data_IF_715041971645
#
_entry.id   IF_715041971645
#
_cell.length_a   1.000
_cell.length_b   1.000
_cell.length_c   1.000
_cell.angle_alpha   90.00
_cell.angle_beta   90.00
_cell.angle_gamma   90.00
#
_symmetry.space_group_name_H-M   'P 1'
#
loop_
_entity.id
_entity.type
_entity.pdbx_description
1 polymer ?
#
# COMPACT_ATOMS: atom_id res chain seq x y z
N UNK A 1 -17.21 19.97 7.99
CA UNK A 1 -17.77 18.05 7.92
C UNK A 1 -16.27 17.37 7.50
N UNK A 2 -16.32 16.89 9.06
CA UNK A 2 -14.61 16.43 9.02
C UNK A 2 -14.46 14.97 9.27
N UNK A 3 -15.79 14.06 8.97
CA UNK A 3 -15.75 12.89 9.02
C UNK A 3 -15.72 11.42 8.11
N UNK A 4 -14.97 11.06 7.82
CA UNK A 4 -14.88 9.78 6.47
C UNK A 4 -15.20 8.33 7.37
N UNK A 5 -15.94 7.74 6.04
CA UNK A 5 -16.17 6.08 6.58
C UNK A 5 -14.83 5.27 5.97
N UNK A 6 -14.57 4.63 6.83
CA UNK A 6 -13.91 3.29 6.34
C UNK A 6 -13.96 2.10 6.62
N UNK A 7 -13.31 1.05 5.59
CA UNK A 7 -13.64 -0.10 5.96
C UNK A 7 -12.33 -1.34 6.11
N UNK A 8 -12.41 -2.22 6.87
CA UNK A 8 -11.26 -3.35 6.99
C UNK A 8 -12.07 -4.54 6.60
N UNK A 9 -11.82 -5.45 5.59
CA UNK A 9 -11.82 -6.67 5.31
C UNK A 9 -10.71 -7.77 5.74
N UNK A 10 -11.19 -8.47 6.92
CA UNK A 10 -10.91 -9.60 7.79
C UNK A 10 -11.07 -10.78 7.98
N UNK A 11 -10.66 -12.18 8.42
CA UNK A 11 -11.67 -13.41 8.78
C UNK A 11 -12.95 -13.36 9.79
N UNK A 12 -12.59 -12.04 10.90
CA UNK A 12 -13.53 -12.05 11.62
C UNK A 12 -13.70 -10.77 12.24
N UNK A 13 -14.98 -10.43 12.75
CA UNK A 13 -15.60 -8.92 13.57
C UNK A 13 -14.41 -8.63 14.19
N UNK A 14 -13.60 -7.38 14.00
CA UNK A 14 -12.83 -6.53 14.76
C UNK A 14 -13.54 -4.94 15.13
N UNK A 15 -14.55 -5.17 16.32
CA UNK A 15 -15.15 -4.07 17.18
C UNK A 15 -14.18 -2.59 17.48
N UNK A 16 -12.83 -3.32 18.29
CA UNK A 16 -11.84 -2.65 18.49
C UNK A 16 -10.77 -2.94 17.90
N UNK A 17 -10.12 -1.92 17.31
CA UNK A 17 -8.61 -2.48 16.74
C UNK A 17 -7.70 -2.07 17.86
N UNK A 18 -6.43 -2.60 17.85
CA UNK A 18 -5.75 -2.44 18.97
C UNK A 18 -4.40 -1.38 18.10
N UNK A 19 -3.83 -0.53 18.88
CA UNK A 19 -2.64 0.14 18.28
C UNK A 19 -1.65 -1.36 18.75
N UNK A 20 -0.59 -1.11 18.04
CA UNK A 20 0.68 -1.68 17.60
C UNK A 20 0.12 -3.40 17.64
N UNK A 21 -1.00 -3.66 16.89
CA UNK A 21 -1.33 -5.00 16.53
C UNK A 21 -0.94 -5.26 14.75
N UNK A 22 -1.45 -6.08 14.53
CA UNK A 22 -0.88 -6.61 13.12
C UNK A 22 0.45 -6.81 12.73
N UNK A 23 0.81 -6.67 11.53
CA UNK A 23 2.16 -7.61 10.76
C UNK A 23 3.07 -6.46 11.04
N UNK A 24 4.36 -6.98 11.69
CA UNK A 24 5.50 -5.61 11.65
C UNK A 24 5.83 -5.27 10.35
N UNK A 25 5.77 -5.99 9.11
CA UNK A 25 6.49 -5.73 7.91
C UNK A 25 5.35 -5.65 7.03
N UNK A 26 4.18 -4.61 7.43
CA UNK A 26 2.98 -4.18 6.47
C UNK A 26 3.73 -3.13 5.47
N UNK A 27 2.79 -2.11 4.43
CA UNK A 27 3.48 -1.05 3.99
C UNK A 27 4.14 -0.09 4.45
N UNK A 28 3.22 0.19 5.37
CA UNK A 28 3.63 1.60 6.31
C UNK A 28 3.96 1.39 7.38
N UNK A 29 4.53 0.13 7.96
CA UNK A 29 4.85 -0.52 9.14
C UNK A 29 3.13 -0.75 10.23
N UNK A 30 3.34 -1.27 11.37
CA UNK A 30 2.42 -1.48 12.17
C UNK A 30 1.55 -0.59 12.32
N UNK A 31 0.14 -1.25 12.33
CA UNK A 31 -0.70 -0.37 12.75
C UNK A 31 -2.16 -0.92 11.93
N UNK A 32 -3.25 -0.42 11.88
CA UNK A 32 -4.64 -0.71 11.21
C UNK A 32 -4.76 -0.08 9.95
N UNK A 33 -5.08 -1.06 9.10
CA UNK A 33 -5.09 -0.71 7.86
C UNK A 33 -6.84 -0.33 6.87
N UNK A 34 -7.55 0.51 6.86
CA UNK A 34 -8.80 0.49 6.02
C UNK A 34 -8.57 0.87 4.76
N UNK A 35 -9.76 1.13 4.15
CA UNK A 35 -10.29 2.00 3.16
C UNK A 35 -11.48 2.49 2.68
N UNK A 36 -11.59 3.39 2.07
CA UNK A 36 -12.67 3.90 1.67
C UNK A 36 -13.80 3.21 0.94
N UNK A 37 -13.39 2.36 -0.08
CA UNK A 37 -13.52 1.10 -0.91
C UNK A 37 -14.28 0.06 -0.83
N UNK A 38 -15.55 0.04 -0.17
CA UNK A 38 -16.20 -1.20 0.41
C UNK A 38 -15.97 -2.39 -0.44
N UNK A 39 -16.30 -2.53 -1.72
CA UNK A 39 -15.64 -3.34 -2.68
C UNK A 39 -14.49 -4.15 -2.93
N UNK A 40 -13.28 -3.15 -2.43
CA UNK A 40 -12.24 -3.83 -2.03
C UNK A 40 -12.24 -4.34 -0.72
N UNK A 41 -12.89 -3.42 0.07
CA UNK A 41 -12.25 -4.44 1.97
C UNK A 41 -13.26 -5.69 1.27
N UNK A 42 -14.02 -5.86 1.12
CA UNK A 42 -15.01 -7.67 0.85
C UNK A 42 -14.40 -8.30 0.04
N UNK A 43 -13.46 -7.58 -1.54
CA UNK A 43 -12.47 -8.57 -1.83
C UNK A 43 -11.39 -9.11 -0.69
N UNK A 44 -11.07 -8.22 -0.16
CA UNK A 44 -10.11 -8.59 1.27
C UNK A 44 -10.19 -9.31 2.03
N UNK A 45 -11.41 -9.30 2.67
CA UNK A 45 -12.03 -9.91 3.58
C UNK A 45 -12.26 -11.70 3.20
N UNK A 46 -12.18 -11.92 2.18
CA UNK A 46 -12.43 -13.17 1.81
C UNK A 46 -11.07 -14.32 1.20
N UNK A 47 -10.91 -15.37 1.44
CA UNK A 47 -10.33 -16.23 0.81
C UNK A 47 -10.75 -17.41 0.31
N UNK A 48 -10.05 -18.49 -0.29
CA UNK A 48 -10.93 -19.44 -1.66
C UNK A 48 -12.26 -20.44 -1.07
N UNK A 49 -12.03 -20.56 0.69
CA UNK A 49 -12.85 -21.20 0.30
C UNK A 49 -13.79 -20.86 1.91
N UNK A 50 -13.34 -19.24 2.26
CA UNK A 50 -13.43 -19.15 4.13
C UNK A 50 -14.07 -17.58 3.68
N UNK A 51 -15.26 -17.46 3.88
CA UNK A 51 -16.10 -16.39 4.61
C UNK A 51 -15.39 -15.03 5.12
N UNK A 52 -15.74 -14.02 4.86
CA UNK A 52 -14.91 -12.27 5.66
C UNK A 52 -16.22 -11.56 6.03
N UNK A 53 -15.31 -10.93 6.76
CA UNK A 53 -16.12 -9.78 7.26
C UNK A 53 -15.51 -8.32 6.35
N UNK A 54 -16.52 -7.36 6.25
CA UNK A 54 -16.17 -6.03 5.87
C UNK A 54 -16.57 -5.00 7.37
N UNK A 55 -15.45 -4.30 8.32
CA UNK A 55 -15.93 -3.69 9.46
C UNK A 55 -15.54 -2.43 9.12
N UNK A 56 -16.88 -1.89 9.07
CA UNK A 56 -17.23 -0.54 8.85
C UNK A 56 -16.88 0.74 10.03
N UNK A 57 -16.04 1.76 9.82
CA UNK A 57 -15.50 2.65 11.28
C UNK A 57 -15.83 4.04 10.63
N UNK A 58 -16.14 4.89 11.10
CA UNK A 58 -16.35 6.36 10.91
C UNK A 58 -15.55 6.73 11.65
N UNK A 59 -14.49 7.68 11.08
CA UNK A 59 -13.40 8.09 11.40
C UNK A 59 -13.41 9.91 12.01
N UNK A 60 -13.25 10.45 13.02
CA UNK A 60 -13.03 12.05 12.79
C UNK A 60 -11.92 12.26 12.42
N UNK A 61 -11.54 13.67 11.43
CA UNK A 61 -10.59 13.78 10.86
C UNK A 61 -9.60 15.34 11.56
N UNK A 62 -10.62 16.06 12.27
CA UNK A 62 -10.27 17.21 12.88
C UNK A 62 -9.38 17.22 13.88
N UNK A 63 -8.19 17.72 13.69
CA UNK A 63 -7.06 17.81 14.61
C UNK A 63 -5.64 16.45 14.42
N UNK A 64 -6.12 15.49 13.27
CA UNK A 64 -5.50 14.10 13.09
C UNK A 64 -4.45 15.61 11.77
N UNK A 65 -3.34 14.73 11.93
CA UNK A 65 -1.96 15.22 11.01
C UNK A 65 -1.95 13.98 10.46
N UNK A 66 -2.66 14.28 8.71
CA UNK A 66 -2.81 13.31 8.30
C UNK A 66 -2.03 13.47 7.04
N UNK A 67 -0.65 12.58 6.62
CA UNK A 67 0.22 12.45 5.19
C UNK A 67 -0.73 12.17 4.06
N UNK A 68 -0.62 12.69 2.93
CA UNK A 68 -1.02 11.89 1.43
C UNK A 68 0.47 11.62 0.86
N UNK A 69 0.92 10.98 0.90
CA UNK A 69 1.82 10.26 0.29
C UNK A 69 1.76 10.46 -1.58
N UNK A 70 0.75 10.18 -1.56
CA UNK A 70 0.28 10.37 -3.29
C UNK A 70 -0.13 11.90 -3.58
N UNK A 71 -0.25 12.78 -2.60
CA UNK A 71 0.01 14.27 -3.21
C UNK A 71 0.89 14.60 -4.28
N UNK A 72 0.51 15.70 -4.85
CA UNK A 72 1.77 16.56 -6.21
C UNK A 72 3.15 16.79 -5.26
N UNK A 73 3.09 16.60 -4.05
CA UNK A 73 3.83 17.33 -3.48
C UNK A 73 5.24 15.91 -3.14
N UNK A 74 4.86 14.70 -3.21
CA UNK A 74 5.85 13.67 -3.16
C UNK A 74 5.43 12.58 -4.73
N UNK A 75 6.63 12.49 -4.75
CA UNK A 75 6.67 11.12 -6.17
C UNK A 75 6.88 9.61 -5.50
N UNK A 76 6.59 8.66 -6.56
CA UNK A 76 6.75 7.35 -6.39
C UNK A 76 7.57 6.80 -5.54
N UNK A 77 8.66 7.66 -5.61
CA UNK A 77 10.20 7.45 -5.08
C UNK A 77 10.00 7.14 -3.38
N UNK A 78 9.32 8.45 -3.03
CA UNK A 78 8.45 8.68 -1.66
C UNK A 78 7.98 7.68 -1.11
N UNK A 79 7.32 7.42 -1.43
CA UNK A 79 6.43 6.19 -1.62
C UNK A 79 7.30 4.33 -1.39
N UNK A 80 8.60 4.83 -2.39
CA UNK A 80 9.10 3.14 -2.29
C UNK A 80 9.92 3.40 -0.90
N UNK A 81 10.51 4.65 -0.76
CA UNK A 81 11.62 4.66 0.21
C UNK A 81 10.52 4.31 1.34
N UNK A 82 9.34 4.90 1.74
CA UNK A 82 8.49 4.77 3.03
C UNK A 82 8.31 3.07 2.84
N UNK A 83 8.18 2.16 1.88
CA UNK A 83 7.94 0.86 1.61
C UNK A 83 9.10 0.18 1.80
N UNK A 84 10.30 0.38 1.34
CA UNK A 84 11.64 -0.38 1.32
C UNK A 84 11.89 -0.34 2.58
N UNK A 85 11.40 0.22 3.77
CA UNK A 85 11.79 0.88 5.18
C UNK A 85 11.21 -0.11 6.12
N UNK A 86 9.96 -0.30 5.87
CA UNK A 86 8.89 -0.95 6.58
C UNK A 86 8.56 -2.27 6.33
N UNK A 87 9.12 -2.92 5.06
CA UNK A 87 8.50 -4.59 4.07
C UNK A 87 10.34 -4.68 4.17
N UNK A 88 9.95 -5.90 4.19
CA UNK A 88 11.32 -7.23 4.14
C UNK A 88 11.53 -7.39 3.15
N UNK A 89 12.55 -6.31 2.27
CA UNK A 89 13.57 -6.79 1.08
C UNK A 89 14.71 -7.99 1.60
N UNK A 90 14.45 -9.26 0.56
CA UNK A 90 15.88 -9.60 0.04
C UNK A 90 16.76 -8.85 -0.54
N UNK A 91 17.40 -8.35 0.04
CA UNK A 91 18.64 -7.37 -1.02
C UNK A 91 19.43 -8.70 -1.30
N UNK A 92 18.79 -9.50 -2.53
CA UNK A 92 19.45 -10.30 -3.10
C UNK A 92 21.06 -10.06 -3.79
N UNK A 93 21.06 -8.74 -3.94
CA UNK A 93 22.13 -8.03 -5.27
C UNK A 93 22.14 -6.50 -4.74
N UNK A 94 23.96 -6.64 -5.18
CA UNK A 94 24.31 -5.32 -4.39
C UNK A 94 23.82 -4.01 -5.29
N UNK A 95 23.12 -4.17 -6.11
CA UNK A 95 22.25 -2.94 -7.14
C UNK A 95 20.96 -2.53 -6.16
N UNK A 96 20.72 -3.81 -5.31
CA UNK A 96 19.10 -3.32 -4.70
C UNK A 96 19.58 -2.59 -3.49
N UNK A 97 21.15 -3.47 -3.07
CA UNK A 97 21.42 -2.59 -1.54
C UNK A 97 21.59 -1.42 -1.46
N UNK A 98 22.35 -1.03 -2.87
CA UNK A 98 23.20 0.63 -3.02
C UNK A 98 21.65 1.48 -3.46
N UNK A 99 20.43 0.61 -4.31
CA UNK A 99 19.24 1.40 -4.64
C UNK A 99 18.52 2.10 -3.33
N UNK A 100 18.12 0.73 -2.12
CA UNK A 100 17.50 0.47 -1.37
C UNK A 100 17.95 1.59 -0.29
N UNK A 101 19.95 2.17 0.31
CA UNK A 101 20.41 3.30 0.73
C UNK A 101 20.09 4.51 0.13
N UNK A 102 20.44 4.57 -1.11
CA UNK A 102 19.85 5.75 -2.02
C UNK A 102 18.52 6.25 -2.14
N UNK A 103 17.48 5.56 -1.77
CA UNK A 103 16.10 6.48 -1.67
C UNK A 103 15.94 6.34 0.04
N UNK A 104 16.48 5.86 0.99
CA UNK A 104 16.31 6.10 2.01
C UNK A 104 17.03 7.57 2.60
N UNK A 105 18.12 7.86 1.73
CA UNK A 105 18.86 9.10 1.74
C UNK A 105 18.48 10.30 1.91
N UNK A 106 17.29 9.85 0.06
CA UNK A 106 17.19 11.18 -0.71
C UNK A 106 15.48 11.28 -0.88
N UNK A 107 14.87 10.20 -0.21
CA UNK A 107 13.52 10.02 -0.61
C UNK A 107 12.96 10.43 0.63
N UNK A 108 13.59 9.84 1.50
CA UNK A 108 12.68 9.39 3.13
C UNK A 108 11.51 10.71 3.70
N UNK A 109 10.81 9.96 4.04
CA UNK A 109 10.17 10.68 4.88
C UNK A 109 9.54 10.39 6.14
N UNK A 110 9.66 11.30 7.08
CA UNK A 110 9.79 11.03 8.82
C UNK A 110 8.50 11.02 8.98
N UNK A 111 7.59 9.77 9.19
CA UNK A 111 6.01 9.16 9.35
C UNK A 111 5.77 9.84 10.90
N UNK A 112 6.85 9.76 11.74
CA UNK A 112 6.44 9.97 12.97
C UNK A 112 5.88 11.22 13.52
N UNK A 113 5.73 12.13 13.27
CA UNK A 113 4.90 13.24 13.14
C UNK A 113 3.06 12.84 12.96
N UNK A 114 3.20 12.19 12.15
CA UNK A 114 1.46 12.21 11.38
C UNK A 114 0.84 10.83 12.33
N UNK A 115 -0.61 11.23 12.13
CA UNK A 115 -1.63 10.32 12.90
C UNK A 115 -2.09 9.38 11.93
N UNK A 116 -1.83 9.48 10.66
CA UNK A 116 -2.72 8.85 9.68
C UNK A 116 -1.92 9.04 8.20
N UNK A 117 -1.78 7.70 7.18
CA UNK A 117 -0.75 7.97 6.22
C UNK A 117 -1.94 7.50 5.11
N UNK A 118 -2.06 7.84 4.17
CA UNK A 118 -2.91 7.73 2.78
C UNK A 118 -2.22 7.50 1.87
N UNK A 119 -1.98 6.64 1.26
CA UNK A 119 -0.97 6.07 0.29
C UNK A 119 -1.18 4.70 -0.67
N UNK A 120 -0.77 4.16 -1.73
CA UNK A 120 -1.08 3.13 -2.52
C UNK A 120 -0.27 1.81 -1.53
N UNK A 121 -1.56 1.06 -1.74
CA UNK A 121 -1.11 -0.76 -0.97
C UNK A 121 -0.08 -1.01 -2.06
N UNK A 122 0.73 -2.33 -1.56
CA UNK A 122 1.53 -2.84 -2.03
C UNK A 122 1.08 -4.05 -1.97
N UNK A 123 0.23 -4.61 -3.09
CA UNK A 123 0.22 -6.40 -3.02
C UNK A 123 1.79 -7.04 -3.88
N UNK A 124 1.25 -8.34 -3.70
CA UNK A 124 2.11 -9.36 -4.11
C UNK A 124 2.81 -8.71 -5.60
N UNK A 125 1.76 -8.39 -6.30
CA UNK A 125 2.31 -7.80 -8.27
C UNK A 125 3.04 -6.53 -7.93
N UNK A 126 2.43 -5.72 -7.25
CA UNK A 126 3.02 -4.34 -7.13
C UNK A 126 4.59 -4.23 -6.36
N UNK A 127 4.74 -5.00 -5.03
CA UNK A 127 5.78 -5.02 -4.76
C UNK A 127 6.89 -5.78 -5.73
N UNK A 128 6.44 -6.92 -6.52
CA UNK A 128 7.21 -7.09 -7.92
C UNK A 128 7.45 -5.67 -8.60
N UNK A 129 6.97 -4.77 -9.17
CA UNK A 129 7.22 -4.11 -9.37
C UNK A 129 8.63 -3.02 -8.59
N UNK A 130 8.04 -2.52 -7.09
CA UNK A 130 9.23 -1.86 -6.55
C UNK A 130 10.55 -3.00 -6.59
N UNK A 131 10.45 -4.70 -6.15
CA UNK A 131 11.46 -4.90 -6.48
C UNK A 131 12.22 -4.72 -8.24
N UNK A 132 11.28 -5.38 -8.90
CA UNK A 132 11.86 -4.71 -10.43
C UNK A 132 12.87 -3.41 -10.46
N UNK A 133 12.24 -2.66 -10.19
CA UNK A 133 12.58 -1.06 -10.11
C UNK A 133 13.94 -1.41 -9.24
N UNK A 134 14.27 -1.68 -7.70
CA UNK A 134 15.07 -2.01 -7.20
C UNK A 134 16.23 -2.41 -7.81
N UNK A 135 15.63 -3.25 -8.67
CA UNK A 135 16.82 -4.82 -9.19
C UNK A 135 17.25 -4.32 -10.94
N UNK A 136 17.02 -2.73 -10.70
CA UNK A 136 17.52 -2.20 -12.33
C UNK A 136 16.83 -2.53 -13.47
N UNK A 137 15.47 -3.26 -13.26
CA UNK A 137 14.84 -4.45 -14.30
C UNK A 137 13.48 -3.49 -14.77
N UNK A 138 13.13 -2.72 -14.05
CA UNK A 138 11.77 -1.94 -14.48
C UNK A 138 12.51 -0.40 -14.66
N UNK A 139 12.16 0.41 -15.34
CA UNK A 139 12.30 1.73 -15.27
C UNK A 139 11.37 2.60 -13.83
N UNK A 140 11.46 3.39 -14.22
CA UNK A 140 10.19 4.70 -12.88
C UNK A 140 9.21 4.77 -13.75
N UNK A 141 8.90 5.37 -15.27
CA UNK A 141 8.30 5.04 -15.98
C UNK A 141 7.19 4.47 -15.91
N UNK A 142 7.65 3.21 -15.85
CA UNK A 142 6.86 1.47 -16.07
C UNK A 142 6.44 1.73 -14.65
N UNK A 143 7.03 1.85 -13.63
CA UNK A 143 6.43 1.71 -11.53
C UNK A 143 5.27 2.52 -11.80
N UNK A 144 5.97 3.88 -12.52
CA UNK A 144 4.56 4.34 -12.26
C UNK A 144 3.33 4.21 -13.14
N UNK A 145 3.60 4.09 -14.42
CA UNK A 145 2.28 3.32 -14.76
C UNK A 145 2.20 2.06 -14.28
N UNK A 146 2.31 1.33 -13.82
CA UNK A 146 1.99 0.18 -13.07
C UNK A 146 0.97 0.40 -11.65
N UNK A 147 1.31 1.43 -11.35
CA UNK A 147 0.63 2.37 -9.55
C UNK A 147 -0.38 3.40 -10.18
N UNK A 148 -0.61 3.98 -11.01
CA UNK A 148 -1.39 4.65 -12.03
C UNK A 148 -2.76 3.80 -12.44
N UNK A 149 -2.34 3.00 -13.62
CA UNK A 149 -3.34 1.97 -14.01
C UNK A 149 -3.90 0.41 -13.05
N UNK A 150 -2.94 0.59 -11.97
CA UNK A 150 -3.63 -0.71 -11.39
C UNK A 150 -5.14 -0.89 -10.64
N UNK A 151 -5.24 0.28 -10.31
CA UNK A 151 -6.32 0.49 -9.11
C UNK A 151 -6.24 -0.61 -7.98
N UNK A 152 -5.02 -0.58 -7.50
CA UNK A 152 -4.13 -0.39 -6.49
C UNK A 152 -5.35 -0.38 -4.88
N UNK A 153 -6.64 0.44 -5.18
CA UNK A 153 -6.92 0.94 -4.10
C UNK A 153 -5.61 2.20 -3.19
N UNK A 154 -6.30 2.80 -2.47
CA UNK A 154 -5.91 3.37 -1.49
C UNK A 154 -6.25 3.06 -0.21
N UNK A 155 -5.27 3.19 0.53
CA UNK A 155 -4.56 2.65 2.08
C UNK A 155 -4.69 3.45 3.03
N UNK A 156 -5.41 3.89 4.19
CA UNK A 156 -5.51 4.90 5.20
C UNK A 156 -4.85 3.59 6.33
N UNK A 157 -3.75 4.24 7.13
CA UNK A 157 -3.20 3.56 8.03
C UNK A 157 -3.25 4.33 8.53
N UNK A 158 -3.49 4.07 9.85
CA UNK A 158 -3.52 4.67 11.40
C UNK A 158 -3.21 4.23 12.16
N UNK A 159 -2.14 4.81 12.70
CA UNK A 159 -0.72 4.49 13.84
C UNK A 159 -0.82 5.21 14.84
N UNK A 160 -1.62 6.43 15.30
CA UNK A 160 -1.25 6.74 16.73
C UNK A 160 -2.62 6.57 17.44
N UNK A 161 -2.15 6.77 18.93
CA UNK A 161 -3.32 6.94 19.84
C UNK A 161 -4.35 7.64 19.78
N UNK A 162 -4.12 8.80 19.06
CA UNK A 162 -5.16 9.80 18.83
C UNK A 162 -6.06 9.74 17.44
N UNK A 163 -5.36 8.14 16.60
CA UNK A 163 -6.08 7.91 15.73
C UNK A 163 -7.25 6.78 15.80
N UNK A 164 -6.75 5.80 16.49
CA UNK A 164 -7.51 5.24 17.47
C UNK A 164 -9.10 5.35 18.15
N UNK A 165 -8.56 6.47 19.02
CA UNK A 165 -9.64 7.15 19.92
C UNK A 165 -10.25 7.80 18.94
N UNK A 166 -10.29 8.61 18.11
CA UNK A 166 -10.97 9.35 17.12
C UNK A 166 -11.95 8.59 15.79
N UNK A 167 -11.63 6.71 16.16
CA UNK A 167 -12.41 5.79 15.32
C UNK A 167 -13.55 5.31 15.79
N UNK A 168 -14.56 5.35 15.71
CA UNK A 168 -15.78 4.63 15.80
C UNK A 168 -16.51 3.49 15.05
N UNK A 169 -16.12 2.23 15.97
CA UNK A 169 -16.62 1.09 14.75
C UNK A 169 -18.53 1.28 14.72
N UNK A 170 -18.99 1.13 13.75
CA UNK A 170 -20.41 0.87 12.99
C UNK A 170 -20.97 -0.13 13.22
N UNK A 171 -20.72 -0.98 12.04
CA UNK A 171 -21.21 -2.70 11.81
C UNK A 171 -19.90 -3.45 11.47
N UNK A 172 -20.32 -4.20 11.46
CA UNK A 172 -19.46 -5.84 10.23
C UNK A 172 -20.85 -6.31 9.64
N UNK A 173 -20.31 -6.43 8.03
CA UNK A 173 -20.83 -7.32 7.07
C UNK A 173 -20.56 -8.59 6.73
N UNK A 174 -21.04 -9.71 7.06
CA UNK A 174 -20.71 -10.96 6.56
C UNK A 174 -20.60 -10.93 4.86
N UNK A 175 -19.68 -11.36 4.31
CA UNK A 175 -19.15 -11.38 2.80
C UNK A 175 -18.43 -12.53 2.84
N UNK A 176 -19.45 -13.46 1.64
CA UNK A 176 -19.58 -14.92 1.14
C UNK A 176 -18.62 -14.82 0.46
N UNK A 177 -17.58 -15.77 0.46
CA UNK A 177 -16.56 -16.01 -0.03
C UNK A 177 -16.29 -16.54 -1.54
N UNK A 178 -17.79 -17.29 -1.98
CA UNK A 178 -18.39 -17.50 -3.57
C UNK A 178 -18.58 -16.16 -4.44
N UNK A 179 -18.79 -15.53 -3.61
CA UNK A 179 -19.38 -13.82 -4.41
C UNK A 179 -18.04 -12.97 -4.83
N UNK A 180 -17.50 -12.85 -3.69
CA UNK A 180 -16.04 -11.92 -3.48
C UNK A 180 -14.77 -12.76 -4.21
N UNK A 181 -14.19 -13.86 -4.05
CA UNK A 181 -13.14 -14.48 -3.93
C UNK A 181 -13.00 -14.47 -5.79
N UNK A 182 -14.08 -14.95 -7.19
CA UNK A 182 -13.68 -14.77 -8.20
C UNK A 182 -13.23 -13.38 -8.00
N UNK A 183 -14.06 -12.16 -7.88
CA UNK A 183 -13.46 -10.91 -8.06
C UNK A 183 -12.04 -10.81 -7.63
N UNK A 184 -11.51 -10.89 -5.99
CA UNK A 184 -10.50 -11.09 -5.91
C UNK A 184 -9.02 -11.47 -6.80
N UNK A 185 -9.36 -12.87 -7.11
CA UNK A 185 -9.42 -13.52 -7.71
C UNK A 185 -8.72 -13.15 -9.27
N UNK A 186 -9.83 -12.58 -10.17
CA UNK A 186 -9.81 -11.91 -10.55
C UNK A 186 -8.71 -10.68 -11.27
N UNK A 187 -8.83 -10.00 -10.28
CA UNK A 187 -8.14 -8.48 -9.63
C UNK A 187 -6.68 -8.77 -9.62
N UNK A 188 -6.28 -9.61 -9.06
CA UNK A 188 -4.92 -10.50 -8.98
C UNK A 188 -4.30 -10.72 -10.04
N UNK A 189 -5.11 -11.70 -11.19
CA UNK A 189 -4.54 -12.35 -12.52
C UNK A 189 -4.62 -10.74 -13.13
N UNK A 190 -5.66 -10.26 -12.82
CA UNK A 190 -5.23 -8.75 -14.27
C UNK A 190 -3.76 -8.14 -13.85
N UNK A 191 -3.70 -7.85 -12.73
CA UNK A 191 -2.43 -7.07 -11.80
C UNK A 191 -0.95 -8.13 -12.08
N UNK A 192 -1.20 -9.25 -12.46
CA UNK A 192 -0.05 -9.98 -13.09
C UNK A 192 -0.21 -9.80 -14.37
N UNK A 193 -0.76 -10.07 -14.94
CA UNK A 193 -0.73 -10.13 -16.54
C UNK A 193 -0.23 -8.60 -16.96
N UNK A 194 -0.82 -7.34 -16.30
CA UNK A 194 -0.31 -6.36 -16.50
C UNK A 194 0.89 -6.10 -16.03
N UNK A 195 1.81 -6.62 -14.75
CA UNK A 195 3.28 -6.67 -14.68
C UNK A 195 3.76 -7.51 -15.56
N UNK A 196 3.32 -8.47 -16.70
CA UNK A 196 3.96 -9.29 -17.49
C UNK A 196 4.12 -8.50 -18.55
N UNK A 197 3.02 -7.79 -19.19
CA UNK A 197 2.80 -6.78 -20.36
C UNK A 197 4.11 -5.76 -20.17
N UNK A 198 3.76 -4.94 -18.91
CA UNK A 198 4.53 -3.70 -18.65
C UNK A 198 6.13 -4.28 -18.67
N UNK A 199 6.73 -5.33 -18.14
CA UNK A 199 8.11 -5.42 -17.87
C UNK A 199 8.72 -6.57 -18.94
N UNK A 200 7.80 -6.73 -20.05
CA UNK A 200 7.98 -6.94 -21.49
C UNK A 200 8.33 -6.23 -22.49
N UNK A 201 7.85 -5.06 -22.08
CA UNK A 201 7.92 -3.95 -23.03
C UNK A 201 9.33 -3.45 -22.94
N UNK A 202 10.16 -3.04 -24.02
CA UNK A 202 11.34 -2.11 -23.87
C UNK A 202 10.97 -0.61 -23.66
N UNK A 203 10.96 -0.17 -22.39
CA UNK A 203 11.30 1.40 -22.20
C UNK A 203 12.59 1.95 -23.07
N UNK A 204 12.74 2.55 -24.19
CA UNK A 204 14.07 2.78 -24.93
C UNK A 204 14.14 4.41 -23.68
N UNK A 205 13.92 4.64 -23.38
CA UNK A 205 13.72 5.90 -22.79
C UNK A 205 13.53 6.32 -20.99
N UNK A 206 13.37 4.76 -20.61
CA UNK A 206 12.99 5.37 -19.43
C UNK A 206 14.25 5.36 -18.54
N UNK A 207 14.04 5.49 -17.69
CA UNK A 207 15.16 6.02 -15.99
C UNK A 207 14.83 4.91 -15.52
N UNK A 208 16.44 4.17 -15.24
CA UNK A 208 16.22 3.09 -14.46
C UNK A 208 16.93 3.96 -13.04
N UNK A 209 16.69 2.95 -11.88
CA UNK A 209 17.02 3.26 -10.43
C UNK A 209 18.56 4.20 -10.42
N UNK A 210 19.55 3.32 -11.24
CA UNK A 210 21.18 3.46 -11.51
C UNK A 210 21.28 4.80 -12.55
N UNK A 211 20.63 5.55 -13.18
CA UNK A 211 20.38 6.72 -13.86
C UNK A 211 19.79 7.60 -12.85
N UNK A 212 19.46 7.48 -11.68
CA UNK A 212 18.89 8.05 -10.90
C UNK A 212 20.28 8.44 -9.92
N UNK A 213 20.83 7.46 -9.80
CA UNK A 213 21.72 7.27 -8.93
C UNK A 213 22.72 8.08 -9.23
N UNK A 214 23.10 7.61 -10.66
CA UNK A 214 24.57 8.41 -11.22
C UNK A 214 24.28 10.19 -11.59
N UNK A 215 22.85 10.60 -11.15
CA UNK A 215 22.83 11.89 -11.55
C UNK A 215 22.85 12.66 -10.68
N UNK A 216 22.65 12.23 -9.22
CA UNK A 216 22.54 13.14 -8.12
C UNK A 216 23.42 12.30 -7.39
N UNK A 217 24.55 11.23 -7.71
CA UNK A 217 25.92 11.04 -6.68
C UNK A 217 27.05 11.51 -7.30
#
# INVERSE_FOLDING_TARGET
MSKIILYHGSNHIIEKPTLGKGKVHNDYGQGFYCTKHIELAKEWAVDELQNGFVNSYELELKGLNILHLNSSEYSILHWLSVLVENRTFKDSTPIMAQGRNYLLNHYHIDLSPYDVIVGYRADDSYFAFARGFLSNSVTLNQLEEAMYLGDLGMQYFLKSEKAFQQMKYINAELVDYSDYYPLKSSRNALARKRYQEITQSLDKNGVYLMDIIRKEG
#
